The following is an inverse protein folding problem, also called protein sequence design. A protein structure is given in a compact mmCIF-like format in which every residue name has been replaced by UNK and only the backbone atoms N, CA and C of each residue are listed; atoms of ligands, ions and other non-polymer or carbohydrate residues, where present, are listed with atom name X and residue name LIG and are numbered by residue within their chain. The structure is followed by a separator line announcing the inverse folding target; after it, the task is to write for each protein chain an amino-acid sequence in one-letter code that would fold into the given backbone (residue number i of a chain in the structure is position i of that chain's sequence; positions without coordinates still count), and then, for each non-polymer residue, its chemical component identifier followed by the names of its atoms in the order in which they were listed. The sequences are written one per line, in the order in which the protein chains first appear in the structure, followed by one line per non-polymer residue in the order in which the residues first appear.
data_IF_384183145047
#
_entry.id   IF_384183145047
#
_cell.length_a   1.000
_cell.length_b   1.000
_cell.length_c   1.000
_cell.angle_alpha   90.00
_cell.angle_beta   90.00
_cell.angle_gamma   90.00
#
_symmetry.space_group_name_H-M   'P 1'
#
loop_
_entity.id
_entity.type
_entity.pdbx_description
1 polymer ?
#
# COMPACT_ATOMS: atom_id res chain seq x y z
N UNK A 1 -8.39 -26.83 39.24
CA UNK A 1 -8.26 -26.05 38.14
C UNK A 1 -6.90 -25.87 37.80
N UNK A 2 -6.10 -26.47 37.08
CA UNK A 2 -4.76 -26.31 36.38
C UNK A 2 -5.06 -25.61 35.41
N UNK A 3 -5.11 -23.88 35.65
CA UNK A 3 -5.19 -23.09 34.31
C UNK A 3 -4.10 -22.88 34.19
N UNK A 4 -3.52 -22.59 32.85
CA UNK A 4 -2.14 -22.21 32.29
C UNK A 4 -3.03 -20.73 31.38
N UNK A 5 -2.42 -20.02 32.06
CA UNK A 5 -2.98 -18.55 31.80
C UNK A 5 -1.25 -18.71 30.18
N UNK A 6 -1.62 -18.83 28.46
CA UNK A 6 -0.22 -18.63 28.02
C UNK A 6 -0.85 -17.16 27.59
N UNK A 7 -0.09 -15.81 28.09
CA UNK A 7 -0.55 -14.82 26.84
C UNK A 7 0.07 -14.80 25.74
N UNK A 8 -0.28 -14.95 24.64
CA UNK A 8 0.38 -14.73 23.64
C UNK A 8 0.32 -13.54 22.94
N UNK A 9 1.03 -12.15 23.83
CA UNK A 9 1.04 -10.70 22.81
C UNK A 9 1.39 -10.81 21.60
N UNK A 10 0.83 -10.40 20.75
CA UNK A 10 0.82 -10.14 19.20
C UNK A 10 0.70 -8.26 19.40
N UNK A 11 2.04 -8.22 18.75
CA UNK A 11 2.40 -6.43 18.35
C UNK A 11 1.85 -6.63 16.38
N UNK A 12 0.96 -6.55 16.10
CA UNK A 12 0.46 -5.82 14.71
C UNK A 12 1.20 -5.08 14.19
N UNK A 13 1.14 -3.87 14.89
CA UNK A 13 1.56 -2.88 14.84
C UNK A 13 2.72 -1.58 15.57
N UNK A 14 3.22 -2.05 16.68
CA UNK A 14 3.77 -1.79 17.39
C UNK A 14 2.85 -0.89 18.33
N UNK A 15 1.52 0.01 18.63
CA UNK A 15 1.79 0.44 19.40
C UNK A 15 0.61 0.21 20.24
N UNK A 16 -0.16 -0.91 20.31
CA UNK A 16 -1.10 -1.46 21.67
C UNK A 16 -1.10 -3.24 21.15
N UNK A 17 -0.75 -3.62 22.37
CA UNK A 17 -0.70 -4.94 22.53
C UNK A 17 -2.30 -5.54 22.35
N UNK A 18 -2.72 -6.55 21.20
CA UNK A 18 -3.82 -6.76 21.14
C UNK A 18 -3.83 -8.49 22.08
N UNK A 19 -4.56 -8.41 23.42
CA UNK A 19 -4.45 -9.22 24.02
C UNK A 19 -5.78 -10.29 23.55
N UNK A 20 -5.20 -11.48 23.34
CA UNK A 20 -6.02 -12.72 22.61
C UNK A 20 -6.41 -13.60 24.07
N UNK A 21 -7.03 -13.53 24.24
CA UNK A 21 -7.55 -14.93 25.84
C UNK A 21 -7.41 -15.90 25.03
N UNK A 22 -6.96 -16.89 25.07
CA UNK A 22 -7.03 -18.55 24.69
C UNK A 22 -7.65 -19.01 25.58
N UNK A 23 -8.81 -18.97 25.81
CA UNK A 23 -8.97 -20.30 27.08
C UNK A 23 -9.14 -22.06 26.38
N UNK A 24 -8.49 -22.81 26.93
CA UNK A 24 -8.15 -24.62 26.65
C UNK A 24 -9.05 -24.64 27.79
N UNK A 25 -9.93 -25.48 27.13
CA UNK A 25 -10.95 -26.48 28.06
C UNK A 25 -10.67 -27.99 27.53
N UNK A 26 -10.51 -29.13 28.50
CA UNK A 26 -10.24 -30.25 28.02
C UNK A 26 -11.48 -31.02 27.89
N UNK A 27 -12.09 -30.41 29.00
CA UNK A 27 -13.08 -30.98 29.53
C UNK A 27 -13.45 -32.59 30.24
N UNK A 28 -12.20 -32.92 30.58
CA UNK A 28 -12.11 -33.73 31.66
C UNK A 28 -10.91 -33.47 33.07
N UNK A 29 -11.95 -33.68 34.06
CA UNK A 29 -11.39 -33.34 35.16
C UNK A 29 -10.47 -34.40 35.52
N UNK A 30 -9.99 -35.15 35.65
CA UNK A 30 -9.80 -36.64 35.84
C UNK A 30 -8.72 -37.54 35.14
N UNK A 31 -7.42 -37.07 35.03
CA UNK A 31 -6.43 -37.04 34.69
C UNK A 31 -5.75 -37.74 33.49
N UNK A 32 -5.05 -36.62 33.46
CA UNK A 32 -3.22 -36.81 32.64
C UNK A 32 -3.23 -37.08 31.24
N UNK A 33 -3.20 -35.79 30.31
CA UNK A 33 -2.54 -35.91 29.53
C UNK A 33 -1.91 -34.55 29.20
N UNK A 34 -0.85 -34.06 28.88
CA UNK A 34 -0.86 -32.37 28.34
C UNK A 34 -1.10 -32.17 27.22
N UNK A 35 -2.45 -31.45 26.97
CA UNK A 35 -3.08 -30.64 25.93
C UNK A 35 -1.93 -30.80 24.38
N UNK A 36 -1.89 -31.34 23.84
CA UNK A 36 -1.00 -31.85 22.95
C UNK A 36 -1.76 -31.36 21.53
N UNK A 37 -2.00 -30.27 20.88
CA UNK A 37 -2.56 -29.73 20.04
C UNK A 37 -1.58 -28.51 19.21
N UNK A 38 -1.73 -27.94 18.07
CA UNK A 38 -0.77 -26.78 17.38
C UNK A 38 -2.08 -25.92 17.22
N UNK A 39 -2.20 -24.76 18.34
CA UNK A 39 -2.79 -23.60 17.93
C UNK A 39 -1.78 -22.79 16.62
N UNK A 40 -3.05 -22.68 15.80
CA UNK A 40 -2.51 -22.00 14.70
C UNK A 40 -3.02 -20.94 14.32
N UNK A 41 -2.11 -19.29 14.91
CA UNK A 41 -2.86 -18.38 14.81
C UNK A 41 -2.07 -18.27 13.21
N UNK A 42 -3.16 -17.43 12.43
CA UNK A 42 -2.69 -17.11 10.85
C UNK A 42 -3.52 -15.41 11.20
N UNK A 43 -2.54 -15.07 10.45
CA UNK A 43 -2.76 -13.31 10.33
C UNK A 43 -3.75 -13.61 8.60
N UNK A 44 -4.51 -13.44 8.78
CA UNK A 44 -5.14 -13.43 7.30
C UNK A 44 -4.53 -12.18 6.50
N UNK A 45 -3.65 -12.70 5.54
CA UNK A 45 -2.77 -11.60 4.61
C UNK A 45 -3.98 -10.52 3.83
N UNK A 46 -3.56 -9.31 4.51
CA UNK A 46 -4.22 -8.50 3.45
C UNK A 46 -5.54 -8.51 2.46
N UNK A 47 -6.41 -9.15 2.88
CA UNK A 47 -7.87 -8.95 2.06
C UNK A 47 -7.98 -7.67 1.48
N UNK A 48 -8.62 -7.22 0.51
CA UNK A 48 -9.24 -6.09 -0.26
C UNK A 48 -10.70 -6.79 -0.31
N UNK A 49 -11.42 -6.57 0.92
CA UNK A 49 -12.81 -6.88 1.04
C UNK A 49 -13.69 -6.30 0.27
N UNK A 50 -13.45 -5.25 -0.37
CA UNK A 50 -14.24 -4.71 -1.90
C UNK A 50 -14.41 -4.66 -2.99
N UNK A 51 -12.47 -4.87 -3.10
CA UNK A 51 -11.90 -5.18 -4.50
C UNK A 51 -11.46 -3.92 -5.25
N UNK A 52 -11.57 -2.65 -4.47
CA UNK A 52 -10.91 -1.59 -4.63
C UNK A 52 -9.72 -1.17 -5.16
N UNK A 53 -9.07 -2.23 -4.68
CA UNK A 53 -6.93 -2.14 -4.80
C UNK A 53 -6.47 -1.97 -3.79
N UNK A 54 -7.29 -1.56 -2.38
CA UNK A 54 -6.82 -1.15 -1.35
C UNK A 54 -6.47 -2.32 -0.02
N UNK A 55 -5.57 -3.00 0.53
CA UNK A 55 -6.00 -4.01 1.38
C UNK A 55 -6.42 -3.37 2.81
N UNK A 56 -7.56 -4.62 3.25
CA UNK A 56 -8.17 -3.83 4.54
C UNK A 56 -7.75 -3.25 5.86
N UNK A 57 -6.09 -3.82 5.83
CA UNK A 57 -4.96 -3.48 6.97
C UNK A 57 -4.74 -1.93 7.06
N UNK A 58 -4.77 -1.83 5.39
CA UNK A 58 -4.43 -0.11 5.18
C UNK A 58 -5.69 0.89 5.54
N UNK A 59 -6.80 0.42 4.66
CA UNK A 59 -7.80 0.50 5.33
C UNK A 59 -8.09 0.85 6.51
N UNK A 60 -7.81 0.41 7.23
CA UNK A 60 -8.52 0.18 8.69
C UNK A 60 -7.40 1.19 8.92
N UNK A 61 -6.05 1.41 8.66
CA UNK A 61 -4.97 2.10 9.24
C UNK A 61 -4.77 3.80 9.28
N UNK A 62 -5.98 3.82 8.08
CA UNK A 62 -6.06 4.97 7.29
C UNK A 62 -7.63 5.76 8.07
N UNK A 63 -8.17 4.79 8.35
CA UNK A 63 -9.85 5.27 8.72
C UNK A 63 -10.67 5.43 7.51
N UNK A 64 -10.06 4.15 6.44
CA UNK A 64 -10.89 4.15 5.27
C UNK A 64 -12.01 2.88 5.21
N UNK A 65 -13.12 2.71 4.89
CA UNK A 65 -14.04 1.75 5.04
C UNK A 65 -13.80 0.23 4.53
N UNK A 66 -13.06 -0.99 4.81
CA UNK A 66 -13.15 -2.30 4.25
C UNK A 66 -14.31 -2.87 3.09
N UNK A 67 -15.30 -2.13 3.45
CA UNK A 67 -16.26 -3.41 2.27
C UNK A 67 -17.05 -1.78 1.62
N UNK A 68 -16.50 -0.42 1.70
CA UNK A 68 -16.95 0.42 0.54
C UNK A 68 -15.87 0.61 -0.75
N UNK A 69 -16.20 0.22 -1.38
CA UNK A 69 -15.26 0.32 -2.81
C UNK A 69 -15.29 1.63 -3.14
N UNK A 70 -16.13 2.88 -2.94
CA UNK A 70 -15.99 3.78 -3.41
C UNK A 70 -14.94 5.31 -2.59
N UNK A 71 -14.12 4.45 -1.28
CA UNK A 71 -13.46 4.92 -0.51
C UNK A 71 -12.30 5.39 -1.26
N UNK A 72 -11.58 4.11 -1.82
CA UNK A 72 -10.87 4.51 -2.70
C UNK A 72 -10.38 5.89 -3.42
N UNK A 73 -11.06 6.44 -3.62
CA UNK A 73 -11.59 7.36 -4.44
C UNK A 73 -11.47 9.10 -3.44
N UNK A 74 -11.73 8.55 -2.25
CA UNK A 74 -11.61 9.89 -0.92
C UNK A 74 -10.02 10.20 -0.83
N UNK A 75 -9.99 11.61 -0.75
CA UNK A 75 -9.40 12.59 -0.27
C UNK A 75 -9.18 13.03 1.47
N UNK A 76 -9.49 12.30 2.13
CA UNK A 76 -9.82 12.39 3.91
C UNK A 76 -8.97 13.29 4.49
N UNK A 77 -7.97 13.75 4.03
CA UNK A 77 -6.79 14.51 4.87
C UNK A 77 -6.84 15.82 4.21
N UNK A 78 -7.50 16.14 2.97
CA UNK A 78 -7.30 17.11 2.01
C UNK A 78 -6.46 17.91 1.69
N UNK A 79 -5.45 16.77 1.10
CA UNK A 79 -4.28 17.00 0.30
C UNK A 79 -4.01 17.04 -1.51
N UNK A 80 -5.56 16.72 -1.42
CA UNK A 80 -5.89 16.46 -3.13
C UNK A 80 -5.28 15.19 -4.24
N UNK A 81 -5.05 14.33 -3.03
CA UNK A 81 -4.36 12.87 -3.62
C UNK A 81 -5.91 12.34 -3.11
N UNK A 82 -6.15 11.03 -3.48
CA UNK A 82 -7.32 10.12 -3.40
C UNK A 82 -6.35 8.70 -2.81
N UNK A 83 -6.89 8.09 -1.64
CA UNK A 83 -6.78 7.20 -0.95
C UNK A 83 -6.13 5.85 -1.53
N UNK A 84 -6.12 5.80 -2.63
CA UNK A 84 -5.78 4.47 -3.64
C UNK A 84 -4.59 5.02 -4.05
N UNK A 85 -4.78 6.26 -4.96
CA UNK A 85 -3.20 6.97 -5.37
C UNK A 85 -2.06 6.85 -3.94
N UNK A 86 -2.70 6.77 -2.98
CA UNK A 86 -1.71 7.20 -1.86
C UNK A 86 -0.84 5.58 -1.63
N UNK A 87 -1.92 4.89 -1.34
CA UNK A 87 -1.78 3.29 -0.99
C UNK A 87 -0.45 2.89 -2.13
N UNK A 88 -1.00 3.32 -3.50
CA UNK A 88 -0.05 3.08 -4.84
C UNK A 88 1.62 3.68 -4.35
N UNK A 89 1.38 4.99 -3.70
CA UNK A 89 2.23 5.74 -3.79
C UNK A 89 3.36 5.72 -1.86
N UNK A 90 2.49 4.57 -1.53
CA UNK A 90 3.02 4.40 -0.10
C UNK A 90 2.91 5.05 0.93
N UNK A 91 2.00 6.02 1.28
CA UNK A 91 1.85 7.31 2.17
C UNK A 91 0.45 7.01 2.66
N UNK A 92 0.02 7.60 3.70
CA UNK A 92 -1.03 7.65 4.82
C UNK A 92 -2.27 8.54 4.25
N UNK A 93 -3.13 7.87 3.47
CA UNK A 93 -4.51 8.44 3.05
C UNK A 93 -5.29 9.21 4.45
N UNK A 94 -4.54 9.07 5.80
CA UNK A 94 -5.09 10.45 7.00
C UNK A 94 -3.95 11.20 7.32
N UNK A 95 -2.98 11.40 6.73
CA UNK A 95 -2.04 12.59 7.23
C UNK A 95 -1.44 13.34 5.80
N UNK A 96 -2.05 14.17 5.55
CA UNK A 96 -1.50 15.31 4.87
C UNK A 96 -0.43 15.33 4.62
N UNK A 97 0.24 15.92 5.89
CA UNK A 97 2.01 15.68 5.29
C UNK A 97 2.40 14.65 4.61
N UNK A 98 2.10 13.02 4.55
CA UNK A 98 3.38 12.71 3.75
C UNK A 98 2.46 12.01 2.76
N UNK A 99 2.14 13.52 1.75
CA UNK A 99 1.38 13.37 0.42
C UNK A 99 2.34 12.86 -0.80
N UNK A 100 1.63 11.95 -1.36
CA UNK A 100 2.37 12.10 -2.78
C UNK A 100 3.35 13.13 -3.40
N UNK A 101 4.37 12.78 -4.44
CA UNK A 101 4.76 13.79 -5.50
C UNK A 101 4.76 13.11 -7.03
N UNK A 102 3.71 14.30 -7.70
CA UNK A 102 3.78 14.02 -9.30
C UNK A 102 4.03 15.21 -9.84
N UNK A 103 5.34 15.75 -10.20
CA UNK A 103 5.28 16.72 -10.81
C UNK A 103 6.27 16.51 -12.24
N UNK A 104 5.96 17.39 -13.49
CA UNK A 104 6.63 17.52 -14.88
C UNK A 104 6.40 19.01 -14.40
N UNK A 105 8.03 18.72 -15.20
CA UNK A 105 8.42 20.11 -15.18
C UNK A 105 9.10 20.20 -16.89
N UNK A 106 9.17 21.31 -17.72
CA UNK A 106 9.53 21.25 -18.81
C UNK A 106 10.88 22.23 -18.72
N UNK A 107 11.89 21.19 -18.89
CA UNK A 107 13.30 21.65 -18.36
C UNK A 107 13.76 22.32 -19.66
N UNK A 108 13.61 22.10 -20.89
CA UNK A 108 13.86 22.71 -22.60
C UNK A 108 12.59 22.21 -23.50
N UNK A 109 12.54 23.05 -24.61
CA UNK A 109 11.58 22.76 -25.70
C UNK A 109 11.74 21.55 -25.95
N UNK A 110 12.64 20.42 -25.65
CA UNK A 110 12.80 18.54 -25.96
C UNK A 110 12.90 18.01 -24.88
N UNK A 111 13.00 18.67 -23.51
CA UNK A 111 13.43 17.85 -22.38
C UNK A 111 12.46 18.23 -21.38
N UNK A 112 11.92 16.88 -20.84
CA UNK A 112 10.89 17.15 -19.47
C UNK A 112 11.28 16.18 -18.27
N UNK A 113 11.36 16.72 -17.41
CA UNK A 113 11.56 15.87 -16.30
C UNK A 113 10.55 15.54 -15.28
N UNK A 114 9.85 14.76 -14.94
CA UNK A 114 8.98 13.92 -14.67
C UNK A 114 9.04 13.56 -12.79
N UNK A 115 9.10 14.04 -12.07
CA UNK A 115 9.39 13.88 -10.39
C UNK A 115 8.65 13.40 -9.68
N UNK A 116 8.57 11.91 -9.29
CA UNK A 116 7.51 11.29 -8.52
C UNK A 116 8.13 10.26 -7.06
N UNK A 117 7.22 10.59 -6.22
CA UNK A 117 7.30 9.85 -4.58
C UNK A 117 6.61 10.15 -3.68
N UNK A 118 6.56 8.90 -2.81
CA UNK A 118 7.61 8.62 -2.37
C UNK A 118 8.22 7.28 -3.37
N UNK A 119 9.05 6.57 -3.09
CA UNK A 119 9.30 5.26 -3.66
C UNK A 119 9.88 4.33 -2.87
N UNK A 120 8.85 2.98 -2.69
CA UNK A 120 9.18 1.65 -2.04
C UNK A 120 9.52 0.71 -2.88
N UNK A 121 10.27 0.07 -2.03
CA UNK A 121 11.27 -1.32 -2.36
C UNK A 121 9.88 -2.25 -2.72
N UNK A 122 10.69 -2.82 -3.88
CA UNK A 122 9.96 -4.05 -4.54
C UNK A 122 8.35 -3.75 -5.80
N UNK A 123 8.14 -2.49 -5.41
CA UNK A 123 7.25 -1.46 -6.50
C UNK A 123 8.01 -1.45 -7.82
N UNK A 124 7.02 -1.56 -8.67
CA UNK A 124 7.56 -1.54 -10.00
C UNK A 124 6.65 -0.28 -10.39
N UNK A 125 7.41 0.99 -11.02
CA UNK A 125 7.22 2.53 -11.64
C UNK A 125 7.67 2.49 -13.12
N UNK A 126 6.61 2.78 -14.03
CA UNK A 126 6.31 2.79 -15.27
C UNK A 126 5.63 4.07 -15.91
N UNK A 127 6.73 5.32 -16.09
CA UNK A 127 6.24 6.09 -16.81
C UNK A 127 5.75 5.98 -18.30
N UNK A 128 4.68 6.47 -18.61
CA UNK A 128 4.23 6.51 -20.11
C UNK A 128 3.71 7.84 -20.56
N UNK A 129 4.17 7.83 -21.55
CA UNK A 129 4.21 9.40 -22.06
C UNK A 129 3.35 9.19 -23.73
N UNK A 130 2.88 9.83 -24.01
CA UNK A 130 1.50 9.52 -25.11
C UNK A 130 1.00 11.54 -25.48
N UNK A 131 1.27 11.43 -27.20
CA UNK A 131 0.49 12.89 -27.94
C UNK A 131 -0.44 12.81 -28.07
N UNK A 132 -1.80 11.48 -28.15
CA UNK A 132 -3.15 11.37 -28.49
C UNK A 132 -3.93 10.65 -27.52
N UNK A 133 -3.20 10.46 -26.24
CA UNK A 133 -4.38 9.78 -25.51
C UNK A 133 -3.62 8.52 -24.65
N UNK A 134 -4.48 8.05 -23.22
CA UNK A 134 -4.12 6.73 -22.70
C UNK A 134 -5.36 5.97 -22.72
N UNK A 135 -5.50 4.76 -22.73
CA UNK A 135 -4.31 3.63 -22.54
C UNK A 135 -3.79 2.94 -23.68
N UNK A 136 -2.55 2.61 -23.49
CA UNK A 136 -1.73 2.07 -24.70
C UNK A 136 -0.17 2.72 -24.85
N UNK A 137 0.23 3.68 -24.98
CA UNK A 137 2.15 4.01 -24.71
C UNK A 137 2.09 3.21 -24.14
N UNK A 138 3.58 2.76 -24.54
CA UNK A 138 4.75 2.29 -24.00
C UNK A 138 5.10 3.08 -23.08
N UNK A 139 5.67 2.38 -22.09
CA UNK A 139 6.40 2.89 -20.97
C UNK A 139 7.57 3.49 -21.82
N UNK A 140 7.84 5.16 -21.22
CA UNK A 140 9.64 5.65 -21.57
C UNK A 140 10.38 4.77 -20.75
N UNK A 141 9.85 4.76 -19.04
CA UNK A 141 10.64 5.17 -18.63
C UNK A 141 10.52 3.53 -17.54
N UNK A 142 10.77 2.50 -17.19
CA UNK A 142 10.68 1.55 -16.15
C UNK A 142 11.33 1.03 -15.23
N UNK A 143 11.27 1.12 -13.86
CA UNK A 143 12.32 -0.25 -13.15
C UNK A 143 11.51 -0.60 -11.87
N UNK A 144 11.85 -1.29 -11.28
CA UNK A 144 11.81 -2.12 -9.60
C UNK A 144 12.61 -1.11 -8.41
N UNK A 145 11.87 -0.51 -8.04
CA UNK A 145 12.60 -0.08 -6.82
C UNK A 145 13.58 -1.16 -5.78
N UNK A 146 14.83 -0.99 -5.75
CA UNK A 146 15.46 -1.76 -4.90
C UNK A 146 15.31 -1.55 -2.90
N UNK A 147 15.12 -0.17 -3.19
CA UNK A 147 15.07 0.12 -1.81
C UNK A 147 14.13 1.41 -1.88
N UNK A 148 13.67 2.21 -0.33
CA UNK A 148 12.97 2.85 -0.19
C UNK A 148 13.78 4.15 -0.92
N UNK A 149 13.26 5.10 -0.91
CA UNK A 149 13.64 6.65 -1.34
C UNK A 149 12.50 7.96 -1.37
N UNK A 150 12.96 8.73 -1.55
CA UNK A 150 11.92 9.82 -1.21
C UNK A 150 11.40 10.58 -2.36
N UNK A 151 12.05 10.21 -3.83
CA UNK A 151 11.59 10.24 -4.86
C UNK A 151 12.56 10.03 -6.01
N UNK A 152 12.06 9.60 -7.20
CA UNK A 152 12.69 9.24 -8.70
C UNK A 152 12.02 10.22 -9.90
N UNK A 153 13.14 10.51 -10.41
CA UNK A 153 12.78 11.18 -11.47
C UNK A 153 12.93 10.58 -12.90
N UNK A 154 12.15 10.77 -13.66
CA UNK A 154 12.02 10.43 -15.25
C UNK A 154 12.02 11.02 -16.40
N UNK A 155 13.11 11.43 -17.27
CA UNK A 155 13.69 12.13 -18.48
C UNK A 155 12.94 11.62 -19.49
N UNK A 156 11.87 12.61 -19.78
CA UNK A 156 11.60 12.48 -21.71
C UNK A 156 12.59 13.77 -22.32
N UNK A 157 13.45 12.75 -23.49
CA UNK A 157 14.12 14.04 -24.42
C UNK A 157 13.32 14.15 -25.24
N UNK A 158 11.82 13.23 -25.80
CA UNK A 158 11.27 13.36 -26.89
C UNK A 158 10.39 14.35 -26.79
N UNK A 159 10.09 15.25 -25.92
CA UNK A 159 9.15 16.12 -25.35
C UNK A 159 9.06 17.35 -26.46
N UNK A 160 9.65 17.34 -27.57
CA UNK A 160 9.80 18.42 -28.53
C UNK A 160 8.44 18.34 -29.64
N UNK A 161 7.17 17.19 -29.33
CA UNK A 161 6.03 16.98 -30.06
C UNK A 161 5.15 17.75 -29.00
N UNK A 162 4.07 18.82 -29.78
CA UNK A 162 2.88 19.53 -28.97
C UNK A 162 2.16 18.58 -28.11
N UNK A 163 2.40 18.57 -26.95
CA UNK A 163 1.55 18.10 -25.92
C UNK A 163 1.75 16.55 -25.49
N UNK A 164 2.14 16.07 -24.34
CA UNK A 164 2.72 15.46 -23.94
C UNK A 164 1.71 14.84 -22.47
N UNK A 165 0.79 13.65 -22.56
CA UNK A 165 0.10 13.51 -21.39
C UNK A 165 1.08 12.03 -20.77
N UNK A 166 1.52 12.71 -19.54
CA UNK A 166 2.05 11.78 -18.32
C UNK A 166 1.60 11.29 -17.91
N UNK A 167 1.42 9.65 -17.52
CA UNK A 167 1.06 8.74 -16.54
C UNK A 167 1.98 7.63 -15.81
N UNK A 168 2.09 7.96 -13.90
CA UNK A 168 2.91 6.82 -13.54
C UNK A 168 1.92 5.70 -13.57
N UNK A 169 2.20 4.64 -13.46
CA UNK A 169 1.76 3.24 -12.95
C UNK A 169 2.61 2.36 -12.41
N UNK A 170 2.30 2.40 -10.62
CA UNK A 170 2.86 1.51 -9.85
C UNK A 170 2.28 0.01 -9.90
N UNK A 171 3.13 -0.61 -9.98
CA UNK A 171 2.44 -2.28 -9.49
C UNK A 171 3.17 -2.00 -8.49
N UNK A 172 2.23 -2.61 -7.36
CA UNK A 172 2.56 -3.44 -5.65
C UNK A 172 3.00 -4.51 -6.23
N UNK A 173 3.74 -5.46 -5.15
CA UNK A 173 4.47 -6.68 -5.42
C UNK A 173 3.00 -7.47 -4.86
N UNK A 174 2.42 -9.21 -5.04
CA UNK A 174 1.73 -9.21 -4.67
C UNK A 174 1.98 -10.12 -2.93
N UNK A 175 1.46 -10.04 -2.58
CA UNK A 175 1.35 -10.75 -0.89
C UNK A 175 2.58 -12.19 -0.73
#
# INVERSE_FOLDING_TARGET
MNAALAAVQFLPNGISPVVIDVLVDDGDEDGSGPLTGAITVATLAAGDSDGDGIPDDYELANGLNPNDPADAGSDSDNDSWDALSEYLMGTSASDGSERPVFEVVHVSDTQVEITYGPILAGRTYEVLSSTSGLPGAPAMDSFTAAADGAANTATDTTGGEAREIYRLLVTVPAP
#
